data_IF_679442068804
#
_entry.id   IF_679442068804
#
_cell.length_a   1.000
_cell.length_b   1.000
_cell.length_c   1.000
_cell.angle_alpha   90.00
_cell.angle_beta   90.00
_cell.angle_gamma   90.00
#
_symmetry.space_group_name_H-M   'P 1'
#
loop_
_entity.id
_entity.type
_entity.pdbx_description
1 polymer ?
#
# COMPACT_ATOMS: atom_id res chain seq x y z
N UNK A 1 19.26 24.50 -3.29
CA UNK A 1 19.69 22.80 -4.36
C UNK A 1 18.35 22.42 -4.34
N UNK A 2 17.43 22.12 -5.65
CA UNK A 2 16.11 21.54 -5.66
C UNK A 2 16.38 20.50 -5.85
N UNK A 3 15.46 19.46 -5.93
CA UNK A 3 15.29 18.23 -5.84
C UNK A 3 15.44 17.98 -7.90
N UNK A 4 16.63 17.09 -8.20
CA UNK A 4 16.71 16.53 -8.86
C UNK A 4 16.90 15.23 -9.60
N UNK A 5 16.11 14.78 -10.91
CA UNK A 5 15.62 13.56 -11.18
C UNK A 5 17.35 13.06 -12.32
N UNK A 6 18.13 13.58 -12.41
CA UNK A 6 18.82 13.20 -13.23
C UNK A 6 19.92 12.33 -12.77
N UNK A 7 19.93 12.00 -12.06
CA UNK A 7 20.64 11.12 -11.66
C UNK A 7 20.06 10.00 -11.26
N UNK A 8 18.43 9.93 -10.90
CA UNK A 8 17.64 8.89 -10.43
C UNK A 8 18.24 7.71 -11.59
N UNK A 9 17.72 6.93 -11.19
CA UNK A 9 18.05 5.51 -11.65
C UNK A 9 16.28 4.64 -11.99
N UNK A 10 15.56 4.80 -13.39
CA UNK A 10 14.19 3.84 -13.42
C UNK A 10 14.61 2.32 -13.94
N UNK A 11 15.46 2.14 -14.28
CA UNK A 11 15.98 0.39 -14.48
C UNK A 11 16.48 0.01 -13.51
N UNK A 12 15.74 -1.85 -13.79
CA UNK A 12 15.03 -2.23 -14.81
C UNK A 12 13.44 -2.08 -14.88
N UNK A 13 12.83 -0.86 -12.96
CA UNK A 13 11.63 -1.52 -12.99
C UNK A 13 11.23 -0.49 -13.23
N UNK A 14 9.98 -0.58 -13.05
CA UNK A 14 8.57 0.73 -13.77
C UNK A 14 8.52 1.80 -12.70
N UNK A 15 8.52 2.44 -13.07
CA UNK A 15 8.47 3.88 -12.62
C UNK A 15 7.25 4.71 -12.77
N UNK A 16 6.34 4.99 -11.47
CA UNK A 16 5.15 5.97 -11.96
C UNK A 16 5.72 7.22 -12.42
N UNK A 17 6.31 7.78 -12.00
CA UNK A 17 6.67 9.00 -12.53
C UNK A 17 7.61 9.57 -13.80
N UNK A 18 8.44 8.42 -13.81
CA UNK A 18 9.53 9.00 -15.01
C UNK A 18 9.23 7.88 -16.12
N UNK A 19 9.38 8.42 -17.37
CA UNK A 19 9.27 7.45 -18.30
C UNK A 19 11.54 6.47 -18.44
N UNK A 20 11.39 5.53 -19.46
CA UNK A 20 13.02 5.28 -20.17
C UNK A 20 13.61 6.79 -20.16
N UNK A 21 13.16 7.49 -20.71
CA UNK A 21 14.14 8.85 -21.21
C UNK A 21 14.18 10.29 -19.85
N UNK A 22 13.61 9.58 -19.09
CA UNK A 22 13.52 10.79 -17.99
C UNK A 22 13.18 11.93 -17.82
N UNK A 23 11.78 11.72 -18.32
CA UNK A 23 10.70 13.08 -18.57
C UNK A 23 9.65 12.10 -17.80
N UNK A 24 8.86 13.25 -17.15
CA UNK A 24 7.37 13.00 -16.35
C UNK A 24 6.57 12.23 -17.44
N UNK A 25 6.01 11.30 -16.88
CA UNK A 25 4.54 10.49 -17.47
C UNK A 25 3.95 11.88 -17.32
N UNK A 26 2.47 11.71 -18.67
CA UNK A 26 1.74 12.75 -18.78
C UNK A 26 0.72 13.47 -17.31
N UNK A 27 0.48 11.96 -16.83
CA UNK A 27 -0.57 12.35 -15.34
C UNK A 27 0.45 12.42 -13.94
N UNK A 28 1.93 12.09 -14.50
CA UNK A 28 2.91 12.93 -13.18
C UNK A 28 3.39 14.00 -13.32
N UNK A 29 3.21 14.28 -14.73
CA UNK A 29 4.39 16.07 -14.72
C UNK A 29 3.60 17.01 -13.78
N UNK A 30 2.31 17.64 -13.74
CA UNK A 30 2.03 18.53 -12.39
C UNK A 30 2.54 18.15 -11.14
N UNK A 31 2.62 17.18 -10.82
CA UNK A 31 3.09 16.76 -9.28
C UNK A 31 4.93 16.87 -9.40
N UNK A 32 5.26 16.13 -10.33
CA UNK A 32 6.82 15.91 -10.72
C UNK A 32 7.55 17.58 -10.61
N UNK A 33 6.40 18.27 -11.50
CA UNK A 33 7.49 19.94 -11.82
C UNK A 33 7.18 20.92 -9.87
N UNK A 34 6.05 20.34 -9.65
CA UNK A 34 5.99 20.81 -7.83
C UNK A 34 7.22 19.95 -7.17
N UNK A 35 7.85 19.34 -7.18
CA UNK A 35 8.27 18.38 -6.44
C UNK A 35 10.10 18.67 -7.07
N UNK A 36 10.13 19.07 -8.14
CA UNK A 36 11.40 19.69 -8.71
C UNK A 36 11.25 21.35 -8.03
N UNK A 37 10.08 21.99 -8.13
CA UNK A 37 10.32 23.42 -7.76
C UNK A 37 10.56 23.23 -5.83
N UNK A 38 10.45 22.49 -4.83
CA UNK A 38 10.75 22.33 -3.50
C UNK A 38 12.25 22.62 -3.37
N UNK A 39 12.37 23.30 -2.20
CA UNK A 39 14.22 23.48 -2.08
C UNK A 39 14.37 22.49 -0.56
N UNK A 40 15.41 22.34 0.24
CA UNK A 40 15.52 21.59 0.90
C UNK A 40 14.64 21.77 2.51
N UNK A 41 14.53 23.34 2.81
CA UNK A 41 13.82 23.88 4.02
C UNK A 41 12.48 23.41 3.60
N UNK A 42 11.82 23.47 2.90
CA UNK A 42 10.25 23.16 1.92
C UNK A 42 10.26 21.24 2.23
N UNK A 43 11.43 20.82 1.87
CA UNK A 43 11.24 19.27 2.09
C UNK A 43 11.05 19.12 3.58
N UNK A 44 12.00 19.66 4.53
CA UNK A 44 12.34 19.63 5.77
C UNK A 44 11.13 20.01 6.18
N UNK A 45 10.18 21.03 6.06
CA UNK A 45 8.96 21.22 6.33
C UNK A 45 7.60 20.07 6.38
N UNK A 46 8.04 20.04 5.06
CA UNK A 46 6.49 19.42 4.45
C UNK A 46 6.69 17.74 5.04
N UNK A 47 8.00 16.96 5.96
CA UNK A 47 8.22 16.06 6.40
C UNK A 47 7.52 16.15 7.74
N UNK A 48 8.18 17.39 8.43
CA UNK A 48 7.90 17.63 10.04
C UNK A 48 6.40 17.67 10.06
N UNK A 49 6.08 17.97 9.14
CA UNK A 49 4.40 18.98 9.24
C UNK A 49 3.60 17.09 9.10
N UNK A 50 4.31 16.58 7.96
CA UNK A 50 3.29 15.20 7.17
C UNK A 50 3.45 14.04 8.86
N UNK A 51 4.61 13.70 9.88
CA UNK A 51 5.02 13.40 11.01
C UNK A 51 4.05 14.05 12.16
N UNK A 52 3.67 15.20 12.11
CA UNK A 52 3.24 15.69 13.05
C UNK A 52 1.57 15.43 12.95
N UNK A 53 0.84 15.47 11.62
CA UNK A 53 -0.61 15.10 11.47
C UNK A 53 -0.33 13.56 11.89
N UNK A 54 0.14 12.56 11.24
CA UNK A 54 0.27 11.20 11.24
C UNK A 54 0.71 11.30 13.12
N UNK A 55 1.25 11.49 13.96
CA UNK A 55 1.24 11.61 15.77
C UNK A 55 -0.25 12.14 16.07
N UNK A 56 -0.61 13.30 15.38
CA UNK A 56 -1.74 13.85 16.19
C UNK A 56 -3.13 13.12 15.52
N UNK A 57 -2.92 12.69 14.73
CA UNK A 57 -4.38 11.38 14.21
C UNK A 57 -4.30 9.95 14.94
N UNK A 58 -3.03 9.79 16.14
CA UNK A 58 -2.95 8.72 17.13
C UNK A 58 -1.99 6.99 15.91
N UNK A 59 -2.15 7.91 14.87
CA UNK A 59 -1.58 6.85 13.39
C UNK A 59 -0.20 5.77 14.12
N UNK A 60 -0.47 5.14 15.33
CA UNK A 60 1.21 4.51 15.69
C UNK A 60 1.15 2.72 15.02
N UNK A 61 2.79 2.35 15.45
CA UNK A 61 1.98 0.65 15.53
C UNK A 61 2.92 0.35 16.62
N UNK A 62 2.89 -0.81 17.10
CA UNK A 62 3.73 -1.76 18.04
C UNK A 62 4.72 -2.61 17.17
N UNK A 63 5.84 -2.43 17.47
CA UNK A 63 7.01 -3.37 17.23
C UNK A 63 6.82 -4.56 18.43
N UNK A 64 6.65 -5.74 17.68
CA UNK A 64 6.28 -6.77 18.35
C UNK A 64 8.30 -7.49 17.91
N UNK A 65 9.32 -6.89 19.11
CA UNK A 65 10.45 -7.41 19.39
C UNK A 65 11.32 -7.51 20.97
N UNK A 66 12.19 -8.23 21.10
CA UNK A 66 12.51 -9.02 21.94
C UNK A 66 13.00 -7.36 22.60
N UNK A 67 13.82 -6.80 21.95
CA UNK A 67 13.76 -5.34 22.47
C UNK A 67 12.30 -4.44 22.81
N UNK A 68 11.09 -4.87 22.68
CA UNK A 68 10.00 -4.11 23.06
C UNK A 68 10.15 -3.43 24.15
N UNK A 69 10.38 -1.76 24.60
CA UNK A 69 10.54 -1.03 25.75
C UNK A 69 9.36 -0.77 26.27
N UNK A 70 8.44 -0.91 26.88
CA UNK A 70 6.88 -0.59 27.06
C UNK A 70 6.70 1.03 27.03
N UNK A 71 5.70 1.42 26.12
CA UNK A 71 5.11 2.97 26.17
C UNK A 71 6.21 3.90 24.86
N UNK A 72 6.81 2.88 23.88
CA UNK A 72 7.28 3.59 23.00
C UNK A 72 6.32 2.93 21.52
N UNK A 73 5.52 3.53 21.10
CA UNK A 73 4.60 3.71 20.17
C UNK A 73 6.06 4.38 19.33
N UNK A 74 5.78 4.02 17.91
CA UNK A 74 6.08 4.41 17.00
C UNK A 74 5.16 4.74 16.06
N UNK A 75 5.44 6.42 15.66
CA UNK A 75 4.17 7.11 14.50
C UNK A 75 4.60 5.84 13.22
N UNK A 76 3.84 5.98 12.20
CA UNK A 76 4.03 4.91 11.12
C UNK A 76 4.22 6.15 10.04
N UNK A 77 5.87 5.57 9.50
CA UNK A 77 6.54 6.04 8.47
C UNK A 77 5.53 6.70 7.06
N UNK A 78 5.86 8.09 6.84
CA UNK A 78 4.35 8.48 6.19
C UNK A 78 6.19 9.13 4.79
N UNK A 79 5.86 8.51 3.61
CA UNK A 79 6.82 9.42 2.42
C UNK A 79 5.60 10.34 1.82
N UNK A 80 5.84 11.56 1.91
CA UNK A 80 4.78 12.97 1.49
C UNK A 80 4.75 12.74 -0.05
N UNK A 81 5.58 12.02 -0.44
CA UNK A 81 5.80 11.52 -2.17
C UNK A 81 4.43 10.64 -2.69
N UNK A 82 3.15 10.87 -3.16
CA UNK A 82 2.16 10.21 -3.28
C UNK A 82 2.46 9.28 -4.43
N UNK A 83 2.45 8.31 -4.31
CA UNK A 83 1.83 7.12 -5.38
C UNK A 83 0.70 7.55 -6.52
N UNK A 84 1.14 7.32 -7.49
CA UNK A 84 -0.18 8.12 -8.77
C UNK A 84 -0.94 6.84 -9.34
N UNK A 85 -1.47 6.28 -9.20
CA UNK A 85 -2.53 5.27 -9.68
C UNK A 85 -3.35 5.84 -10.65
N UNK A 86 -3.63 5.55 -11.91
CA UNK A 86 -4.56 6.11 -12.87
C UNK A 86 -5.79 5.69 -12.61
N UNK A 87 -6.94 6.20 -13.12
CA UNK A 87 -8.47 5.80 -12.83
C UNK A 87 -8.35 4.60 -13.41
N UNK A 88 -8.27 4.75 -15.04
CA UNK A 88 -8.33 3.60 -15.43
C UNK A 88 -7.99 1.70 -14.77
N UNK A 89 -6.65 2.08 -14.23
CA UNK A 89 -5.58 1.59 -13.64
C UNK A 89 -6.31 0.65 -12.55
N UNK A 90 -6.66 2.23 -12.19
CA UNK A 90 -7.63 1.66 -10.00
C UNK A 90 -9.21 1.33 -10.41
N UNK A 91 -9.44 1.18 -11.69
CA UNK A 91 -10.89 0.27 -12.12
C UNK A 91 -10.60 -1.00 -12.40
N UNK A 92 -9.80 -1.45 -13.13
CA UNK A 92 -9.54 -2.95 -13.43
C UNK A 92 -8.81 -3.12 -12.24
N UNK A 93 -8.49 -2.86 -10.76
CA UNK A 93 -7.79 -3.22 -9.92
C UNK A 93 -8.86 -3.51 -8.83
N UNK A 94 -10.18 -2.51 -8.93
CA UNK A 94 -10.95 -2.63 -8.14
C UNK A 94 -12.07 -3.56 -8.46
N UNK A 95 -12.39 -4.20 -9.75
CA UNK A 95 -13.21 -4.94 -9.94
C UNK A 95 -12.41 -6.17 -9.52
N UNK A 96 -11.24 -6.75 -9.84
CA UNK A 96 -10.46 -8.12 -9.58
C UNK A 96 -10.62 -8.08 -8.54
N UNK A 97 -10.16 -7.09 -7.41
CA UNK A 97 -10.39 -6.74 -5.83
C UNK A 97 -12.13 -7.37 -5.05
N UNK A 98 -13.33 -6.46 -5.86
CA UNK A 98 -14.47 -6.87 -5.39
C UNK A 98 -14.84 -7.93 -6.02
N UNK A 99 -14.16 -8.98 -6.86
CA UNK A 99 -14.42 -10.44 -7.67
C UNK A 99 -14.12 -11.38 -7.03
N UNK A 100 -12.67 -11.32 -6.15
CA UNK A 100 -12.22 -12.00 -5.40
C UNK A 100 -12.23 -11.70 -3.86
N UNK A 101 -12.79 -10.54 -3.11
CA UNK A 101 -13.49 -10.61 -2.00
C UNK A 101 -14.99 -11.12 -2.27
N UNK A 102 -15.57 -11.36 -3.10
CA UNK A 102 -17.02 -12.03 -3.12
C UNK A 102 -16.92 -13.15 -3.19
N UNK A 103 -15.87 -13.72 -4.51
CA UNK A 103 -15.48 -15.24 -3.82
C UNK A 103 -15.43 -16.21 -2.55
N UNK A 104 -14.60 -15.39 -2.26
CA UNK A 104 -13.85 -15.82 -0.72
C UNK A 104 -15.11 -15.88 0.23
N UNK A 105 -15.96 -14.54 -0.08
CA UNK A 105 -17.09 -14.45 1.01
C UNK A 105 -18.02 -15.94 0.77
N UNK A 106 -18.26 -16.15 -0.54
CA UNK A 106 -19.26 -16.61 -0.91
C UNK A 106 -18.52 -18.43 -0.43
N UNK A 107 -16.97 -18.51 -0.64
CA UNK A 107 -16.38 -20.11 0.17
C UNK A 107 -16.53 -20.03 1.01
N UNK A 108 -16.33 -19.00 2.44
CA UNK A 108 -16.74 -18.80 4.24
C UNK A 108 -17.99 -19.64 4.21
N UNK A 109 -19.27 -18.63 3.52
CA UNK A 109 -20.21 -19.11 3.48
C UNK A 109 -20.51 -20.09 3.20
N UNK A 110 -20.16 -21.24 2.51
CA UNK A 110 -20.43 -22.06 1.80
C UNK A 110 -19.64 -23.25 2.74
N UNK A 111 -18.42 -23.07 3.59
CA UNK A 111 -17.55 -23.94 4.16
C UNK A 111 -18.48 -23.91 5.79
N UNK A 112 -19.25 -22.53 6.28
CA UNK A 112 -19.90 -23.04 7.48
C UNK A 112 -21.56 -23.07 7.60
N UNK A 113 -21.79 -23.53 6.21
CA UNK A 113 -23.81 -23.36 5.53
C UNK A 113 -23.52 -24.86 5.05
N UNK A 114 -23.49 -24.90 3.69
CA UNK A 114 -23.80 -26.18 2.94
C UNK A 114 -22.88 -27.24 2.50
N UNK A 115 -21.15 -26.98 2.81
CA UNK A 115 -20.26 -26.99 2.67
C UNK A 115 -19.87 -28.07 1.11
N UNK A 116 -20.80 -27.46 0.08
CA UNK A 116 -20.69 -28.33 -1.16
C UNK A 116 -19.28 -28.14 -2.02
N UNK A 117 -18.32 -26.98 -1.26
CA UNK A 117 -17.00 -26.90 -1.86
C UNK A 117 -16.39 -27.78 -0.98
N UNK A 118 -16.52 -28.60 0.04
CA UNK A 118 -16.03 -29.60 0.82
C UNK A 118 -16.12 -31.53 0.44
N UNK A 119 -17.20 -31.04 -0.01
CA UNK A 119 -17.78 -32.37 -0.30
C UNK A 119 -17.45 -33.10 -1.93
N UNK A 120 -17.24 -31.83 -2.80
CA UNK A 120 -17.22 -31.49 -3.89
C UNK A 120 -15.87 -31.76 -4.35
N UNK A 121 -14.67 -31.28 -3.59
CA UNK A 121 -13.24 -31.64 -3.55
C UNK A 121 -12.48 -32.21 -2.90
N UNK A 122 -11.60 -32.71 -3.89
CA UNK A 122 -10.26 -33.72 -3.26
C UNK A 122 -9.75 -33.27 -1.85
N UNK A 123 -10.00 -32.11 -1.47
CA UNK A 123 -9.37 -31.42 -0.07
C UNK A 123 -9.86 -32.07 1.09
N UNK A 124 -9.20 -32.67 2.23
CA UNK A 124 -8.96 -32.94 3.47
C UNK A 124 -10.28 -31.93 4.55
N UNK A 125 -11.14 -32.64 4.35
CA UNK A 125 -12.04 -31.51 5.25
C UNK A 125 -11.93 -30.83 6.49
N UNK A 126 -11.06 -32.13 7.14
CA UNK A 126 -9.90 -31.70 8.72
C UNK A 126 -9.65 -30.47 8.64
N UNK A 127 -8.71 -30.09 7.77
CA UNK A 127 -8.24 -29.06 7.26
C UNK A 127 -9.22 -28.04 8.26
N UNK A 128 -10.14 -27.67 7.86
CA UNK A 128 -11.21 -26.64 8.11
C UNK A 128 -11.72 -27.15 9.06
N UNK A 129 -12.78 -28.13 9.49
CA UNK A 129 -13.47 -28.56 10.63
C UNK A 129 -12.57 -28.60 11.81
N UNK A 130 -11.28 -29.12 11.94
CA UNK A 130 -10.30 -29.04 12.66
C UNK A 130 -9.74 -28.06 13.17
N UNK A 131 -10.08 -27.28 12.66
CA UNK A 131 -9.41 -25.54 13.14
C UNK A 131 -9.94 -24.81 14.32
N UNK A 132 -9.27 -25.01 15.36
CA UNK A 132 -9.97 -24.00 16.62
C UNK A 132 -10.66 -22.75 15.95
N UNK A 133 -10.04 -21.72 14.99
CA UNK A 133 -11.11 -21.11 14.75
C UNK A 133 -12.22 -21.27 13.89
N UNK A 134 -12.94 -22.86 13.50
CA UNK A 134 -14.13 -23.36 12.85
C UNK A 134 -15.23 -22.85 13.91
#
# INVERSE_FOLDING_TARGET
MTISWKNYSTSPYFDEYLNVSKSFRGHTKKIGKFLESLNPNDLYEINNATESAIKSMGISFRVYSEEYIEGKDRSWPLDFIPRIIRKKEWEKVERGLKQRVKALNLFIEDCYNDQNFLKESDMDESLITDSPAF
#
